data_IF_604063123582
#
_entry.id   IF_604063123582
#
_cell.length_a   1.000
_cell.length_b   1.000
_cell.length_c   1.000
_cell.angle_alpha   90.00
_cell.angle_beta   90.00
_cell.angle_gamma   90.00
#
_symmetry.space_group_name_H-M   'P 1'
#
loop_
_entity.id
_entity.type
_entity.pdbx_description
1 polymer ?
#
# COMPACT_ATOMS: atom_id res chain seq x y z
N UNK A 1 7.41 1.22 -7.96
CA UNK A 1 6.35 1.40 -9.29
C UNK A 1 5.91 3.02 -9.59
N UNK A 2 5.46 4.20 -8.23
CA UNK A 2 5.12 4.53 -8.45
C UNK A 2 6.07 5.79 -9.51
N UNK A 3 6.86 6.04 -9.80
CA UNK A 3 7.74 7.00 -10.55
C UNK A 3 8.68 6.31 -12.05
N UNK A 4 8.05 5.01 -12.27
CA UNK A 4 8.12 4.31 -13.50
C UNK A 4 7.38 5.13 -14.77
N UNK A 5 8.45 5.93 -15.97
CA UNK A 5 7.37 6.34 -17.30
C UNK A 5 6.40 5.20 -17.57
N UNK A 6 4.92 5.53 -18.07
CA UNK A 6 4.11 4.55 -18.63
C UNK A 6 4.80 4.00 -20.27
N UNK A 7 5.84 4.72 -21.07
CA UNK A 7 6.38 4.08 -22.36
C UNK A 7 7.64 3.50 -21.73
N UNK A 8 8.15 3.39 -20.71
CA UNK A 8 9.36 2.81 -20.61
C UNK A 8 9.25 1.18 -20.79
N UNK A 9 9.86 0.44 -21.43
CA UNK A 9 10.22 -0.78 -21.57
C UNK A 9 10.50 -1.49 -20.27
N UNK A 10 11.12 -0.67 -18.96
CA UNK A 10 11.33 -1.65 -17.68
C UNK A 10 9.67 -1.83 -17.18
N UNK A 11 9.02 -0.93 -17.74
CA UNK A 11 6.81 -1.12 -17.50
C UNK A 11 7.00 -3.14 -17.57
N UNK A 12 7.58 -3.51 -18.58
CA UNK A 12 7.00 -4.88 -18.78
C UNK A 12 7.64 -5.84 -17.67
N UNK A 13 8.98 -5.67 -17.52
CA UNK A 13 9.65 -6.03 -16.52
C UNK A 13 9.09 -5.57 -14.86
N UNK A 14 8.66 -4.22 -14.42
CA UNK A 14 7.60 -4.57 -13.48
C UNK A 14 6.59 -5.39 -13.08
N UNK A 15 5.86 -5.47 -14.63
CA UNK A 15 4.35 -6.33 -14.63
C UNK A 15 4.86 -7.86 -14.22
N UNK A 16 5.72 -8.20 -15.26
CA UNK A 16 5.99 -9.77 -14.79
C UNK A 16 6.90 -10.14 -13.34
N UNK A 17 7.27 -8.72 -12.47
CA UNK A 17 7.71 -9.10 -11.37
C UNK A 17 6.41 -8.84 -10.70
N UNK A 18 5.68 -8.28 -10.26
CA UNK A 18 4.62 -8.64 -10.01
C UNK A 18 3.53 -9.17 -10.03
N UNK A 19 3.35 -10.18 -11.12
CA UNK A 19 2.29 -11.50 -11.52
C UNK A 19 3.62 -12.52 -10.47
N UNK A 20 4.89 -12.76 -10.70
CA UNK A 20 5.33 -13.68 -10.25
C UNK A 20 5.16 -13.34 -8.36
N UNK A 21 5.29 -12.18 -8.39
CA UNK A 21 5.57 -11.96 -6.74
C UNK A 21 3.79 -12.41 -6.06
N UNK A 22 2.60 -11.95 -6.57
CA UNK A 22 1.47 -12.61 -6.03
C UNK A 22 1.26 -13.73 -6.57
N UNK A 23 1.83 -14.89 -7.40
CA UNK A 23 1.80 -16.07 -7.59
C UNK A 23 2.54 -16.76 -5.76
N UNK A 24 3.92 -16.50 -5.74
CA UNK A 24 4.79 -16.71 -4.93
C UNK A 24 3.92 -16.89 -3.06
N UNK A 25 3.40 -14.91 -2.69
CA UNK A 25 2.48 -14.93 -1.71
C UNK A 25 1.24 -15.73 -1.63
N UNK A 26 0.91 -16.60 -2.34
CA UNK A 26 -0.54 -17.89 -2.89
C UNK A 26 0.49 -19.11 -2.12
N UNK A 27 1.42 -19.20 -2.82
CA UNK A 27 1.88 -20.49 -1.92
C UNK A 27 2.73 -20.02 -0.91
N UNK A 28 3.06 -18.83 -0.63
CA UNK A 28 3.84 -18.84 0.74
C UNK A 28 2.19 -18.90 2.06
N UNK A 29 1.55 -18.40 1.57
CA UNK A 29 0.31 -18.29 1.99
C UNK A 29 -0.48 -20.02 2.43
N UNK A 30 -0.39 -20.72 1.50
CA UNK A 30 -0.80 -22.22 1.69
C UNK A 30 0.04 -22.94 2.64
N UNK A 31 1.27 -22.49 2.65
CA UNK A 31 1.82 -23.05 4.26
C UNK A 31 2.48 -22.13 5.13
N UNK A 32 1.81 -21.23 5.78
CA UNK A 32 2.38 -20.40 6.52
C UNK A 32 0.82 -19.69 7.23
N UNK A 33 0.22 -19.89 6.31
CA UNK A 33 -1.53 -18.90 6.77
C UNK A 33 -1.65 -17.18 6.85
N UNK A 34 -2.42 -17.11 7.70
CA UNK A 34 -2.43 -15.88 8.15
C UNK A 34 -1.14 -15.47 9.20
N UNK A 35 -0.79 -14.18 9.54
CA UNK A 35 0.05 -13.42 10.14
C UNK A 35 1.47 -13.31 9.70
N UNK A 36 1.60 -13.37 8.24
CA UNK A 36 2.99 -13.30 7.61
C UNK A 36 2.73 -12.77 6.67
N UNK A 37 2.43 -11.33 6.86
CA UNK A 37 1.99 -10.15 5.79
C UNK A 37 1.91 -10.50 4.53
N UNK A 38 1.42 -11.06 4.01
CA UNK A 38 0.72 -11.99 2.79
C UNK A 38 -0.67 -11.46 2.40
N UNK A 39 -1.98 -11.49 3.36
CA UNK A 39 -2.87 -10.79 3.14
C UNK A 39 -2.90 -9.35 2.91
N UNK A 40 -4.28 -8.59 2.42
CA UNK A 40 -3.76 -6.73 2.14
C UNK A 40 -4.29 -6.43 3.72
N UNK A 41 -4.86 -6.93 4.22
CA UNK A 41 -4.98 -6.48 5.81
C UNK A 41 -3.65 -6.84 6.92
N UNK A 42 -2.71 -7.46 6.83
CA UNK A 42 -1.50 -7.43 7.41
C UNK A 42 -0.87 -6.78 6.57
N UNK A 43 -0.83 -6.10 5.42
CA UNK A 43 -0.29 -5.26 4.90
C UNK A 43 -0.10 -3.93 5.56
N UNK A 44 -1.99 -3.25 4.98
CA UNK A 44 -2.49 -2.04 5.76
C UNK A 44 -2.71 -1.70 6.75
N UNK A 45 -1.63 -1.78 7.99
CA UNK A 45 -1.49 -1.53 8.99
C UNK A 45 -1.66 -0.18 9.44
N UNK A 46 -2.04 0.54 10.83
CA UNK A 46 -2.12 2.15 11.38
C UNK A 46 -0.43 2.56 10.60
N UNK A 47 1.04 1.98 10.72
CA UNK A 47 1.50 2.63 10.45
C UNK A 47 2.16 2.55 9.16
N UNK A 48 1.51 1.61 8.26
CA UNK A 48 1.65 1.80 7.06
C UNK A 48 1.07 2.79 6.49
N UNK A 49 0.23 3.06 7.02
CA UNK A 49 -0.65 4.03 6.35
C UNK A 49 -0.23 5.82 6.76
N UNK A 50 0.36 5.69 8.04
CA UNK A 50 0.98 7.00 8.51
C UNK A 50 2.22 7.07 7.60
N UNK A 51 2.68 6.09 6.94
CA UNK A 51 4.30 5.89 6.01
C UNK A 51 3.81 6.30 4.95
N UNK A 52 2.56 6.39 4.18
CA UNK A 52 2.07 6.43 3.69
C UNK A 52 1.95 8.20 3.02
N UNK A 53 0.95 8.27 4.67
CA UNK A 53 1.07 9.94 4.29
C UNK A 53 1.82 10.64 4.56
N UNK A 54 3.03 10.83 5.64
CA UNK A 54 4.02 10.98 5.61
C UNK A 54 4.59 11.05 3.90
N UNK A 55 4.84 10.47 3.46
CA UNK A 55 5.58 10.54 2.09
C UNK A 55 4.89 11.42 0.95
N UNK A 56 3.37 11.17 1.00
CA UNK A 56 2.65 11.99 0.68
C UNK A 56 2.84 13.34 0.48
N UNK A 57 3.25 13.84 2.09
CA UNK A 57 3.06 15.23 2.78
C UNK A 57 4.61 15.90 2.67
N UNK A 58 5.53 14.90 2.42
CA UNK A 58 6.56 15.33 1.56
C UNK A 58 6.99 15.45 0.45
N UNK A 59 6.26 15.09 -0.39
CA UNK A 59 6.48 14.74 -1.89
C UNK A 59 5.24 16.12 -2.32
N UNK A 60 4.38 16.62 -1.30
CA UNK A 60 3.25 17.78 -1.80
C UNK A 60 2.58 17.41 -2.39
N UNK A 61 1.99 15.61 -2.17
CA UNK A 61 0.48 15.20 -2.86
C UNK A 61 -0.59 15.81 -2.46
N UNK A 62 -1.47 15.14 -3.68
CA UNK A 62 -2.69 15.22 -3.61
C UNK A 62 -3.70 15.84 -2.47
N UNK A 63 -4.53 16.64 -2.48
CA UNK A 63 -5.44 16.60 -1.30
C UNK A 63 -6.36 15.44 -1.36
N UNK A 64 -6.74 14.80 -2.34
CA UNK A 64 -7.60 13.52 -2.77
C UNK A 64 -7.03 12.56 -1.79
N UNK A 65 -5.49 12.45 -1.76
CA UNK A 65 -5.30 11.02 -0.77
C UNK A 65 -5.10 11.09 0.35
N UNK A 66 -5.52 12.41 0.84
CA UNK A 66 -6.38 12.08 2.07
C UNK A 66 -8.37 11.81 2.14
N UNK A 67 -9.01 11.51 0.87
CA UNK A 67 -9.87 11.06 0.95
C UNK A 67 -9.93 9.35 0.61
N UNK A 68 -8.98 9.20 -0.44
CA UNK A 68 -8.69 7.42 -0.42
C UNK A 68 -7.75 6.99 0.41
N UNK A 69 -7.35 7.25 1.58
CA UNK A 69 -6.59 6.76 2.07
C UNK A 69 -7.24 6.43 3.59
N UNK A 70 -8.55 7.57 3.84
CA UNK A 70 -9.53 7.17 5.08
C UNK A 70 -10.46 5.97 4.26
N UNK A 71 -11.10 6.44 3.08
CA UNK A 71 -11.24 5.13 2.75
C UNK A 71 -10.97 3.36 2.49
N UNK A 72 -9.52 3.81 2.29
CA UNK A 72 -8.78 2.80 2.20
C UNK A 72 -8.34 2.15 4.21
N UNK A 73 -8.39 3.06 4.67
CA UNK A 73 -8.12 2.88 6.05
C UNK A 73 -9.58 1.90 6.80
N UNK A 74 -10.94 2.82 6.62
CA UNK A 74 -11.69 2.07 6.79
C UNK A 74 -11.86 0.44 6.29
N UNK A 75 -11.52 0.01 4.98
CA UNK A 75 -11.96 -1.62 4.43
C UNK A 75 -10.94 -1.86 4.82
N UNK A 76 -9.90 -1.66 5.33
CA UNK A 76 -8.69 -2.02 5.76
C UNK A 76 -9.49 -2.68 7.54
N UNK A 77 -10.32 -1.69 8.18
CA UNK A 77 -10.85 -1.84 9.75
C UNK A 77 -9.91 -1.34 10.21
N UNK A 78 -8.87 -0.20 9.96
CA UNK A 78 -7.87 0.23 10.52
C UNK A 78 -8.51 1.67 11.14
N UNK A 79 -8.97 2.00 12.12
CA UNK A 79 -9.22 3.58 13.20
C UNK A 79 -8.07 4.39 13.15
N UNK A 80 -8.60 5.14 11.64
CA UNK A 80 -7.79 6.25 11.12
C UNK A 80 -8.61 7.03 11.01
N UNK A 81 -8.45 8.77 11.79
CA UNK A 81 -9.13 9.99 11.56
C UNK A 81 -7.93 11.34 11.22
N UNK A 82 -8.85 12.22 10.70
CA UNK A 82 -8.12 13.67 10.32
C UNK A 82 -7.31 14.30 11.36
N UNK A 83 -7.71 14.00 12.38
CA UNK A 83 -6.92 14.53 13.69
C UNK A 83 -5.32 13.55 13.88
N UNK A 84 -5.19 12.96 13.46
CA UNK A 84 -3.85 11.56 13.26
C UNK A 84 -3.30 12.38 12.00
N UNK A 85 -3.36 12.67 10.80
CA UNK A 85 -3.07 13.04 10.12
C UNK A 85 -2.30 14.85 10.51
N UNK A 86 -3.09 15.27 11.17
CA UNK A 86 -2.82 16.32 11.71
C UNK A 86 -1.42 16.79 12.61
N UNK A 87 -1.97 15.66 13.34
CA UNK A 87 -0.05 15.03 14.05
C UNK A 87 0.95 14.22 13.46
N UNK A 88 1.27 14.51 12.26
CA UNK A 88 2.25 13.69 11.57
C UNK A 88 3.05 14.88 10.92
#
# INVERSE_FOLDING_TARGET
NGTLLATSAERKRLFHRAAKRVVEMVYQFDKLGAGHGLLPREIVTLESIDNSMILDMAMGGSTNTVLHMLAVAHEAGVQYDLERINAL
#
